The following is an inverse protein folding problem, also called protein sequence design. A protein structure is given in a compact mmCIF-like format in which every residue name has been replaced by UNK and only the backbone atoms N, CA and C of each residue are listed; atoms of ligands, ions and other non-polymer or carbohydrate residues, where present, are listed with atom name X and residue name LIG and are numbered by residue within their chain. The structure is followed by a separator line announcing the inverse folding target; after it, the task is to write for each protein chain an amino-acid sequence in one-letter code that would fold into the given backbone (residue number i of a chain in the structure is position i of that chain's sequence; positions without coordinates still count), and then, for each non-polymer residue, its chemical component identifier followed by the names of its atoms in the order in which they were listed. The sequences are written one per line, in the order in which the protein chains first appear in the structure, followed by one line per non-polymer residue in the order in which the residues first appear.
data_IF_344406122743
#
_entry.id   IF_344406122743
#
_cell.length_a   1.000
_cell.length_b   1.000
_cell.length_c   1.000
_cell.angle_alpha   90.00
_cell.angle_beta   90.00
_cell.angle_gamma   90.00
#
_symmetry.space_group_name_H-M   'P 1'
#
loop_
_entity.id
_entity.type
_entity.pdbx_description
1 polymer ?
#
# COMPACT_ATOMS: atom_id res chain seq x y z
N UNK A 1 8.99 -13.67 24.52
CA UNK A 1 8.61 -13.14 23.03
C UNK A 1 7.79 -11.68 23.54
N UNK A 2 7.46 -10.78 23.05
CA UNK A 2 6.52 -9.71 22.64
C UNK A 2 5.14 -10.22 22.83
N UNK A 3 3.96 -9.58 24.06
CA UNK A 3 2.62 -10.46 24.34
C UNK A 3 2.12 -9.17 23.34
N UNK A 4 2.48 -8.71 22.35
CA UNK A 4 1.77 -7.65 21.15
C UNK A 4 2.62 -7.24 20.36
N UNK A 5 1.98 -6.90 19.07
CA UNK A 5 2.67 -6.10 17.45
C UNK A 5 2.05 -5.15 17.69
N UNK A 6 3.06 -3.68 17.57
CA UNK A 6 2.89 -2.40 17.42
C UNK A 6 2.28 -2.36 15.91
N UNK A 7 1.51 -1.77 15.25
CA UNK A 7 1.10 -1.93 14.00
C UNK A 7 1.34 -0.30 13.18
N UNK A 8 1.73 0.11 12.44
CA UNK A 8 1.65 1.00 11.56
C UNK A 8 1.43 1.22 10.51
N UNK A 9 1.17 2.54 9.95
CA UNK A 9 1.25 2.85 8.32
C UNK A 9 2.27 3.53 8.07
N UNK A 10 3.81 3.59 7.33
CA UNK A 10 4.32 4.19 6.94
C UNK A 10 4.56 5.05 5.73
N UNK A 11 4.97 5.79 5.47
CA UNK A 11 5.00 7.00 3.98
C UNK A 11 6.25 6.85 3.34
N UNK A 12 6.47 6.73 2.44
CA UNK A 12 8.12 6.27 2.43
C UNK A 12 8.41 7.65 1.49
N UNK A 13 9.74 8.20 1.16
CA UNK A 13 10.08 9.05 0.62
C UNK A 13 9.29 9.09 -0.82
N UNK A 14 9.06 10.74 -1.00
CA UNK A 14 8.41 10.70 -2.62
C UNK A 14 9.84 10.44 -3.61
N UNK A 15 9.68 9.43 -4.37
CA UNK A 15 10.37 9.58 -5.67
C UNK A 15 10.05 9.74 -7.31
N UNK A 16 10.48 10.52 -7.26
CA UNK A 16 10.18 11.21 -8.86
C UNK A 16 8.52 11.45 -8.56
N UNK A 17 7.81 11.32 -9.63
CA UNK A 17 5.96 11.15 -9.67
C UNK A 17 5.19 10.48 -9.32
N UNK A 18 5.85 9.46 -9.32
CA UNK A 18 5.05 7.99 -8.48
C UNK A 18 4.10 8.94 -7.47
N UNK A 19 2.64 7.95 -7.14
CA UNK A 19 2.17 7.95 -5.79
C UNK A 19 3.03 7.57 -4.71
N UNK A 20 2.72 8.27 -3.86
CA UNK A 20 3.69 8.00 -2.18
C UNK A 20 3.78 6.66 -2.17
N UNK A 21 4.52 5.66 -2.05
CA UNK A 21 4.47 4.20 -1.37
C UNK A 21 4.68 4.02 -0.16
N UNK A 22 3.67 3.16 0.19
CA UNK A 22 3.00 2.91 1.47
C UNK A 22 3.31 1.82 2.08
N UNK A 23 3.82 1.12 3.21
CA UNK A 23 3.98 0.14 4.07
C UNK A 23 3.12 -0.15 5.24
N UNK A 24 2.78 -1.66 5.21
CA UNK A 24 2.35 -1.88 6.98
C UNK A 24 3.76 -2.47 7.46
N UNK A 25 3.78 -1.74 8.90
CA UNK A 25 4.56 -1.85 9.28
C UNK A 25 4.60 -2.76 11.05
N UNK A 26 4.92 -3.72 11.20
CA UNK A 26 4.98 -4.75 12.40
C UNK A 26 5.50 -4.57 12.95
N UNK A 27 6.07 -4.28 14.36
CA UNK A 27 6.89 -3.95 15.26
C UNK A 27 6.47 -4.77 16.43
N UNK A 28 7.95 -5.43 17.60
CA UNK A 28 7.25 -5.60 18.76
C UNK A 28 7.69 -4.28 19.73
N UNK A 29 6.60 -3.93 20.77
CA UNK A 29 6.49 -2.67 21.48
C UNK A 29 7.96 -2.49 21.20
N UNK A 30 8.15 -0.93 21.01
CA UNK A 30 10.09 -0.30 21.97
C UNK A 30 10.85 -0.93 20.97
N UNK A 31 11.32 -1.58 19.61
CA UNK A 31 11.60 -2.46 19.31
C UNK A 31 12.07 -1.48 17.87
N UNK A 32 13.34 -1.30 17.36
CA UNK A 32 13.99 -0.20 16.56
C UNK A 32 14.09 -1.25 15.25
N UNK A 33 13.31 -2.47 14.94
CA UNK A 33 13.10 -3.17 13.91
C UNK A 33 11.74 -4.33 13.42
N UNK A 34 11.40 -4.05 12.50
CA UNK A 34 10.13 -4.14 12.64
C UNK A 34 9.76 -5.21 11.19
N UNK A 35 8.99 -5.80 10.75
CA UNK A 35 8.45 -6.17 9.70
C UNK A 35 7.86 -5.36 8.13
N UNK A 36 8.32 -5.29 7.51
CA UNK A 36 7.65 -4.33 6.59
C UNK A 36 6.89 -5.25 6.28
N UNK A 37 5.22 -4.73 5.02
CA UNK A 37 4.69 -5.62 4.50
C UNK A 37 4.34 -4.82 2.97
N UNK A 38 4.23 -4.62 2.08
CA UNK A 38 4.03 -4.16 1.21
C UNK A 38 3.82 -3.97 -0.45
N UNK A 39 3.49 -3.56 -1.40
CA UNK A 39 3.82 -4.11 -2.84
C UNK A 39 5.03 -3.02 -3.38
N UNK A 40 5.54 -3.72 -4.76
CA UNK A 40 6.72 -2.97 -5.19
C UNK A 40 6.11 -3.10 -6.75
N UNK A 41 6.66 -2.90 -7.57
CA UNK A 41 6.47 -3.03 -9.07
C UNK A 41 5.38 -1.90 -10.15
N UNK A 42 4.25 -2.63 -10.73
CA UNK A 42 3.23 -2.16 -11.38
C UNK A 42 3.61 -1.12 -12.90
N UNK A 43 3.07 -0.69 -13.32
CA UNK A 43 3.22 -0.53 -15.37
C UNK A 43 4.13 0.48 -15.07
N UNK A 44 3.49 1.76 -14.52
CA UNK A 44 4.71 2.55 -14.02
C UNK A 44 6.16 2.57 -14.12
N UNK A 45 6.74 1.33 -13.53
CA UNK A 45 7.90 0.43 -13.71
C UNK A 45 8.11 -0.40 -14.30
N UNK A 46 7.62 -0.70 -15.36
CA UNK A 46 7.93 -1.76 -16.65
C UNK A 46 7.51 -3.09 -15.73
N UNK A 47 6.84 -3.48 -14.80
CA UNK A 47 7.03 -4.59 -14.00
C UNK A 47 5.61 -5.19 -13.32
N UNK A 48 5.40 -6.10 -13.12
CA UNK A 48 4.23 -6.65 -12.68
C UNK A 48 4.40 -6.17 -10.86
N UNK A 49 3.28 -6.23 -10.17
CA UNK A 49 2.95 -6.07 -8.62
C UNK A 49 3.28 -7.17 -7.98
N UNK A 50 4.43 -6.97 -7.58
CA UNK A 50 4.76 -7.61 -6.21
C UNK A 50 4.91 -7.22 -4.59
N UNK A 51 3.81 -8.67 -4.17
CA UNK A 51 4.15 -8.12 -2.69
C UNK A 51 5.19 -8.78 -2.05
N UNK A 52 6.03 -8.07 -0.84
CA UNK A 52 7.18 -8.45 -0.67
C UNK A 52 6.82 -8.35 1.24
N UNK A 53 7.33 -9.21 1.48
CA UNK A 53 7.39 -9.34 3.24
C UNK A 53 8.88 -9.35 3.34
N UNK A 54 8.85 -8.08 4.38
CA UNK A 54 10.96 -8.33 4.95
C UNK A 54 10.81 -7.99 6.32
N UNK A 55 11.17 -9.78 6.90
CA UNK A 55 11.56 -9.64 8.77
C UNK A 55 13.29 -8.36 8.90
N UNK A 56 13.39 -7.84 10.25
CA UNK A 56 13.75 -6.99 10.37
C UNK A 56 14.70 -6.04 9.81
N UNK A 57 13.51 -5.03 9.22
CA UNK A 57 14.25 -4.38 8.56
C UNK A 57 13.80 -3.18 9.55
N UNK A 58 14.45 -2.02 9.69
CA UNK A 58 14.31 -0.53 10.39
C UNK A 58 13.32 -0.21 10.95
N UNK A 59 12.67 0.27 11.80
CA UNK A 59 11.82 0.88 11.63
C UNK A 59 11.95 2.47 11.19
N UNK A 60 13.04 2.76 11.73
CA UNK A 60 13.38 4.31 10.89
C UNK A 60 14.42 4.19 9.94
N UNK A 61 14.20 3.35 8.55
CA UNK A 61 15.01 3.47 7.56
C UNK A 61 14.54 5.21 6.61
N UNK A 62 16.35 5.23 6.06
CA UNK A 62 16.28 6.91 4.90
C UNK A 62 15.28 6.63 4.22
N UNK A 63 14.81 5.46 3.75
CA UNK A 63 13.20 5.40 2.51
C UNK A 63 12.14 5.94 3.15
N UNK A 64 11.77 5.97 4.67
CA UNK A 64 10.67 6.55 5.46
C UNK A 64 10.80 7.51 5.75
N UNK A 65 9.72 8.25 5.27
CA UNK A 65 9.59 9.95 5.58
C UNK A 65 8.84 9.95 7.43
N UNK A 66 7.37 9.62 7.16
CA UNK A 66 7.10 8.78 8.79
C UNK A 66 5.86 8.05 8.87
N UNK A 67 5.82 7.88 9.91
CA UNK A 67 5.19 6.50 10.24
C UNK A 67 4.35 6.88 11.32
N UNK A 68 2.69 6.62 11.26
CA UNK A 68 1.55 6.80 12.00
C UNK A 68 1.09 5.52 12.56
N UNK A 69 1.02 5.70 14.21
CA UNK A 69 0.63 4.34 14.46
C UNK A 69 -1.16 4.06 14.45
N UNK A 70 -1.49 2.93 14.70
CA UNK A 70 -2.40 2.05 14.25
C UNK A 70 -3.04 1.63 15.58
N UNK A 71 -2.33 0.79 16.29
CA UNK A 71 -2.78 0.55 17.60
C UNK A 71 -1.77 -1.37 17.66
N UNK A 72 -2.44 -1.88 18.61
CA UNK A 72 -1.71 -3.15 19.21
C UNK A 72 -2.28 -4.22 19.07
N UNK A 73 -1.57 -5.28 18.20
CA UNK A 73 -2.07 -6.56 17.81
C UNK A 73 -1.51 -7.83 18.69
N UNK A 74 -2.09 -8.30 19.75
CA UNK A 74 -2.15 -9.64 20.48
C UNK A 74 -1.29 -10.29 19.84
N UNK A 75 -0.04 -10.98 20.02
CA UNK A 75 0.99 -11.72 19.75
C UNK A 75 -0.13 -13.29 19.21
N UNK A 76 -0.70 -13.71 19.76
CA UNK A 76 -1.76 -14.72 19.16
C UNK A 76 -2.12 -14.65 18.06
N UNK A 77 -2.68 -13.02 17.73
CA UNK A 77 -3.26 -13.05 16.88
C UNK A 77 -2.50 -12.76 15.35
N UNK A 78 -1.43 -13.14 15.26
CA UNK A 78 -0.17 -12.68 14.24
C UNK A 78 -0.68 -13.41 12.83
N UNK A 79 -1.36 -14.80 13.15
CA UNK A 79 -2.09 -15.85 11.86
C UNK A 79 -2.93 -14.93 11.16
N UNK A 80 -3.83 -14.32 11.65
CA UNK A 80 -4.56 -13.14 11.26
C UNK A 80 -4.29 -12.24 10.24
N UNK A 81 -3.68 -11.34 10.80
CA UNK A 81 -2.69 -10.04 10.34
C UNK A 81 -2.21 -11.40 8.88
N UNK A 82 -0.99 -12.25 8.49
CA UNK A 82 -0.85 -12.58 7.82
C UNK A 82 -2.02 -13.48 6.80
N UNK A 83 -3.04 -13.93 7.11
CA UNK A 83 -3.89 -13.94 6.49
C UNK A 83 -4.72 -12.91 5.61
N UNK A 84 -4.83 -11.77 6.09
CA UNK A 84 -5.31 -10.08 5.84
C UNK A 84 -4.26 -10.14 4.69
N UNK A 85 -3.28 -10.20 5.08
CA UNK A 85 -2.00 -9.59 3.59
C UNK A 85 -2.16 -10.23 2.57
N UNK A 86 -2.31 -11.64 3.10
CA UNK A 86 -2.16 -12.82 1.91
C UNK A 86 -3.32 -12.69 0.98
N UNK A 87 -5.40 -12.17 1.58
CA UNK A 87 -6.19 -12.15 0.89
C UNK A 87 -6.52 -11.16 -0.12
N UNK A 88 -5.40 -10.22 0.03
CA UNK A 88 -5.75 -8.79 -0.94
C UNK A 88 -4.65 -9.31 -2.31
N UNK A 89 -5.08 -9.26 -3.45
CA UNK A 89 -4.61 -9.23 -4.22
C UNK A 89 -3.80 -8.26 -4.20
N UNK A 90 -2.52 -8.74 -5.45
CA UNK A 90 -1.13 -7.47 -5.35
C UNK A 90 -1.89 -6.29 -6.50
N UNK A 91 -1.50 -5.13 -6.00
CA UNK A 91 -2.23 -3.78 -6.90
C UNK A 91 -1.57 -2.55 -6.63
N UNK A 92 -1.73 -1.44 -7.05
CA UNK A 92 -1.01 -0.31 -6.58
C UNK A 92 -0.81 -0.29 -4.94
N UNK A 93 0.01 0.09 -4.56
CA UNK A 93 0.58 0.22 -2.90
C UNK A 93 -0.53 0.57 -2.17
N UNK A 94 -0.68 1.86 -2.35
CA UNK A 94 -1.82 2.27 -1.51
C UNK A 94 -3.30 2.29 -1.02
N UNK A 95 -3.84 1.77 -2.50
CA UNK A 95 -5.27 0.85 -2.52
C UNK A 95 -4.54 -0.78 -1.63
N UNK A 96 -3.62 -1.20 -2.22
CA UNK A 96 -3.09 -2.59 -1.30
C UNK A 96 -3.47 -2.65 0.37
N UNK A 97 -2.99 -1.17 1.01
CA UNK A 97 -2.69 -0.71 1.92
C UNK A 97 -3.57 -0.83 3.11
N UNK A 98 -5.28 0.29 2.40
CA UNK A 98 -6.18 0.16 2.58
C UNK A 98 -7.07 -0.84 2.57
N UNK A 99 -7.17 -1.71 1.49
CA UNK A 99 -7.75 -3.21 1.78
C UNK A 99 -7.35 -3.79 2.44
N UNK A 100 -5.95 -4.11 3.14
CA UNK A 100 -5.48 -4.92 3.95
C UNK A 100 -5.60 -4.44 5.62
N UNK A 101 -6.02 -3.07 5.41
CA UNK A 101 -6.54 -2.41 6.68
C UNK A 101 -7.76 -2.95 7.09
N UNK A 102 -8.67 -2.23 5.99
CA UNK A 102 -10.26 -3.09 6.04
C UNK A 102 -10.12 -4.42 6.23
N UNK A 103 -9.33 -5.52 5.74
CA UNK A 103 -9.03 -7.02 5.85
C UNK A 103 -8.70 -6.98 7.56
N UNK A 104 -8.08 -6.12 8.15
CA UNK A 104 -7.59 -5.84 9.95
C UNK A 104 -8.91 -5.76 10.59
N UNK A 105 -9.67 -4.78 9.68
CA UNK A 105 -10.34 -3.97 10.97
C UNK A 105 -12.03 -5.08 10.68
N UNK A 106 -11.97 -5.86 9.85
CA UNK A 106 -13.39 -7.12 9.58
C UNK A 106 -12.51 -8.03 10.60
N UNK A 107 -11.42 -8.48 11.51
CA UNK A 107 -10.79 -9.34 12.06
C UNK A 107 -10.84 -8.41 13.68
N UNK A 108 -10.72 -7.16 13.75
CA UNK A 108 -11.22 -6.33 14.98
C UNK A 108 -9.87 -6.37 15.72
N UNK A 109 -8.57 -6.40 14.70
CA UNK A 109 -7.42 -5.94 14.62
C UNK A 109 -6.88 -4.79 14.63
N UNK A 110 -7.19 -3.95 14.32
CA UNK A 110 -7.77 -2.45 14.41
C UNK A 110 -8.65 -1.57 14.81
N UNK A 111 -8.51 -0.21 15.32
CA UNK A 111 -9.84 0.27 15.22
C UNK A 111 -10.84 0.37 14.04
N UNK A 112 -12.03 0.44 14.13
CA UNK A 112 -12.96 0.91 13.12
C UNK A 112 -12.80 2.06 12.37
N UNK A 113 -12.78 1.80 10.93
CA UNK A 113 -12.66 3.87 10.02
C UNK A 113 -11.49 3.67 9.62
N UNK A 114 -10.08 3.39 10.84
CA UNK A 114 -9.07 3.11 10.35
C UNK A 114 -9.03 3.18 8.42
N UNK A 115 -10.01 2.49 7.12
CA UNK A 115 -9.72 1.91 6.22
C UNK A 115 -9.97 2.68 5.18
N UNK A 116 -10.88 3.50 5.60
CA UNK A 116 -11.78 4.89 5.60
C UNK A 116 -11.08 6.04 5.63
N UNK A 117 -10.36 6.08 6.47
CA UNK A 117 -9.58 7.17 6.88
C UNK A 117 -8.05 7.36 6.11
N UNK A 118 -7.77 6.10 5.77
CA UNK A 118 -6.39 5.72 4.85
C UNK A 118 -6.81 5.82 3.76
N UNK A 119 -7.99 5.83 3.24
CA UNK A 119 -8.53 5.83 1.40
C UNK A 119 -8.69 7.27 1.17
N UNK A 120 -8.93 7.65 2.03
CA UNK A 120 -9.46 9.31 2.04
C UNK A 120 -7.80 10.10 1.70
N UNK A 121 -6.89 9.71 2.03
CA UNK A 121 -5.65 10.24 2.26
C UNK A 121 -4.86 9.73 0.55
N UNK A 122 -5.53 8.29 0.30
CA UNK A 122 -5.16 7.93 -1.30
C UNK A 122 -4.69 8.85 -2.16
N UNK A 123 -3.94 9.03 -2.79
CA UNK A 123 -3.20 9.88 -3.95
C UNK A 123 -4.17 9.53 -5.40
N UNK A 124 -4.59 10.37 -6.03
CA UNK A 124 -4.87 9.68 -7.72
C UNK A 124 -3.90 8.39 -8.50
N UNK A 125 -5.10 7.30 -9.13
CA UNK A 125 -4.20 6.49 -9.74
C UNK A 125 -3.85 7.57 -10.98
N UNK A 126 -2.54 7.05 -11.73
CA UNK A 126 -1.89 7.90 -12.75
C UNK A 126 -2.56 6.80 -13.90
N UNK A 127 -2.78 5.55 -13.60
CA UNK A 127 -3.37 4.57 -14.98
C UNK A 127 -4.50 5.41 -15.87
N UNK A 128 -5.49 6.60 -15.15
CA UNK A 128 -6.86 6.31 -15.94
C UNK A 128 -6.20 7.70 -16.75
N UNK A 129 -5.40 8.33 -16.91
CA UNK A 129 -4.82 9.53 -17.42
C UNK A 129 -4.38 9.46 -19.38
N UNK A 130 -3.98 8.28 -19.54
CA UNK A 130 -3.73 7.87 -21.22
C UNK A 130 -4.89 7.58 -21.64
N UNK A 131 -6.07 7.42 -21.48
CA UNK A 131 -7.27 6.95 -22.56
C UNK A 131 -8.04 7.90 -23.26
N UNK A 132 -7.65 8.88 -22.87
CA UNK A 132 -8.38 10.14 -23.43
C UNK A 132 -7.93 10.96 -23.82
N UNK A 133 -6.76 10.06 -25.09
CA UNK A 133 -6.24 10.86 -26.35
C UNK A 133 -7.28 10.75 -27.45
N UNK A 134 -8.08 12.03 -27.31
CA UNK A 134 -9.05 11.67 -29.08
C UNK A 134 -7.83 12.16 -30.21
N UNK A 135 -7.82 11.02 -30.88
CA UNK A 135 -7.46 10.84 -32.29
C UNK A 135 -8.45 11.18 -33.21
N UNK A 136 -8.38 12.64 -33.23
CA UNK A 136 -9.72 13.08 -34.43
C UNK A 136 -9.07 12.51 -35.75
N UNK A 137 -9.32 11.59 -35.73
CA UNK A 137 -9.28 11.33 -37.70
C UNK A 137 -10.15 11.87 -38.18
N UNK A 138 -9.73 12.97 -38.87
CA UNK A 138 -10.10 13.55 -39.67
C UNK A 138 -10.22 13.03 -40.82
N UNK A 139 -11.25 12.29 -41.70
CA UNK A 139 -11.40 11.87 -43.05
C UNK A 139 -11.62 12.74 -43.91
N UNK A 140 -10.26 12.37 -44.76
CA UNK A 140 -10.63 13.21 -46.33
C UNK A 140 -10.75 11.67 -47.20
N UNK A 141 -12.07 12.21 -47.47
CA UNK A 141 -12.71 11.55 -48.46
C UNK A 141 -12.39 12.77 -49.78
N UNK A 142 -11.38 12.57 -50.24
CA UNK A 142 -11.27 12.78 -51.67
C UNK A 142 -11.57 11.78 -52.88
N UNK A 143 -12.41 11.64 -53.17
CA UNK A 143 -13.35 11.07 -54.57
C UNK A 143 -13.07 12.14 -55.77
N UNK A 144 -12.04 11.68 -56.46
CA UNK A 144 -12.32 12.69 -57.67
C UNK A 144 -11.92 11.65 -58.69
N UNK A 145 -12.68 10.94 -59.73
CA UNK A 145 -12.67 10.71 -60.94
C UNK A 145 -11.79 10.33 -62.06
#
# INVERSE_FOLDING_TARGET
MADSWDVYVAFCQRRGSDPLHWMLLLANPGSLHCTWYHVVGGPTKDRDYERKIQAGKRMDSFGISTKQYIGSIAASEISKVKSAVVAVPVQECQRWTVEVLAGLERKCLVPSGTSVHYYNQMEPSRLGKLEHGWVLLSGSSDDSN
#
